data_IF_691844373349
#
_entry.id   IF_691844373349
#
_cell.length_a   1.000
_cell.length_b   1.000
_cell.length_c   1.000
_cell.angle_alpha   90.00
_cell.angle_beta   90.00
_cell.angle_gamma   90.00
#
_symmetry.space_group_name_H-M   'P 1'
#
loop_
_entity.id
_entity.type
_entity.pdbx_description
1 polymer ?
#
# COMPACT_ATOMS: atom_id res chain seq x y z
N UNK A 1 -6.39 -18.50 5.20
CA UNK A 1 -5.17 -18.66 4.19
C UNK A 1 -5.22 -17.50 3.41
N UNK A 2 -4.04 -17.29 3.01
CA UNK A 2 -4.38 -15.65 2.23
C UNK A 2 -4.63 -15.71 0.53
N UNK A 3 -4.45 -16.66 -0.02
CA UNK A 3 -5.05 -16.82 -1.29
C UNK A 3 -5.81 -17.82 -1.05
N UNK A 4 -7.13 -17.32 -1.56
CA UNK A 4 -8.57 -17.84 -1.50
C UNK A 4 -8.67 -18.64 -2.72
N UNK A 5 -8.68 -18.32 -3.64
CA UNK A 5 -8.77 -19.14 -4.84
C UNK A 5 -7.56 -18.72 -5.71
N UNK A 6 -7.01 -19.54 -6.42
CA UNK A 6 -6.18 -19.70 -7.73
C UNK A 6 -6.73 -19.98 -8.89
N UNK A 7 -6.87 -19.86 -9.92
CA UNK A 7 -7.46 -19.98 -11.23
C UNK A 7 -6.01 -20.38 -11.95
N UNK A 8 -6.15 -20.15 -13.09
CA UNK A 8 -5.27 -20.87 -14.32
C UNK A 8 -4.79 -18.64 -14.65
N UNK A 9 -5.33 -18.10 -14.84
CA UNK A 9 -5.41 -16.72 -15.11
C UNK A 9 -5.69 -15.84 -14.01
N UNK A 10 -6.04 -16.03 -13.00
CA UNK A 10 -6.27 -15.37 -11.80
C UNK A 10 -6.53 -16.21 -9.91
N UNK A 11 -6.43 -14.85 -9.74
CA UNK A 11 -6.18 -14.95 -8.25
C UNK A 11 -7.18 -14.50 -7.46
N UNK A 12 -7.32 -14.95 -6.32
CA UNK A 12 -8.24 -14.06 -5.03
C UNK A 12 -7.47 -14.17 -3.71
N UNK A 13 -6.65 -13.08 -3.45
CA UNK A 13 -5.91 -12.62 -2.16
C UNK A 13 -6.64 -11.87 -1.40
N UNK A 14 -6.86 -12.45 0.09
CA UNK A 14 -7.25 -12.39 1.25
C UNK A 14 -6.17 -11.05 2.04
N UNK A 15 -5.82 -10.08 1.61
CA UNK A 15 -4.73 -9.31 2.18
C UNK A 15 -4.88 -9.09 3.73
N UNK A 16 -6.59 -9.22 4.03
CA UNK A 16 -5.97 -8.75 5.65
C UNK A 16 -6.00 -9.99 6.08
N UNK A 17 -6.54 -11.22 5.82
CA UNK A 17 -6.40 -12.44 6.48
C UNK A 17 -4.70 -12.77 6.85
N UNK A 18 -4.20 -12.58 5.57
CA UNK A 18 -2.65 -12.71 5.14
C UNK A 18 -1.88 -12.07 6.56
N UNK A 19 -2.41 -10.70 7.04
CA UNK A 19 -1.56 -10.13 7.71
C UNK A 19 -1.65 -10.77 9.75
N UNK A 20 -3.44 -10.93 9.46
CA UNK A 20 -3.67 -11.32 10.60
C UNK A 20 -3.08 -12.88 10.71
N UNK A 21 -3.17 -13.47 9.95
CA UNK A 21 -2.41 -14.70 10.10
C UNK A 21 -0.92 -14.89 10.08
N UNK A 22 -0.21 -13.80 9.64
CA UNK A 22 1.31 -13.55 10.14
C UNK A 22 1.84 -12.90 11.39
N UNK A 23 0.70 -12.10 11.87
CA UNK A 23 0.95 -12.03 13.49
C UNK A 23 0.59 -13.20 14.52
N UNK A 24 -0.45 -13.64 14.02
CA UNK A 24 -0.98 -14.48 14.95
C UNK A 24 0.07 -16.24 14.91
N UNK A 25 0.60 -16.43 13.81
CA UNK A 25 1.83 -17.37 13.39
C UNK A 25 2.51 -17.56 14.53
N UNK A 26 3.03 -16.18 15.47
CA UNK A 26 4.47 -15.68 15.61
C UNK A 26 3.81 -15.49 16.87
N UNK A 27 2.89 -15.74 17.93
CA UNK A 27 2.02 -15.61 19.12
C UNK A 27 2.05 -13.89 19.61
N UNK A 28 1.89 -13.37 18.67
CA UNK A 28 2.04 -11.42 19.21
C UNK A 28 0.17 -11.40 19.40
N UNK A 29 -0.71 -12.03 18.39
CA UNK A 29 -1.86 -11.81 18.73
C UNK A 29 -1.93 -12.17 20.12
N UNK A 30 -1.65 -13.11 21.29
CA UNK A 30 -2.48 -13.44 22.63
C UNK A 30 -1.76 -12.39 23.60
N UNK A 31 -0.79 -11.49 23.64
CA UNK A 31 -0.23 -10.68 23.96
C UNK A 31 -0.57 -9.07 24.41
N UNK A 32 -0.85 -8.63 23.06
CA UNK A 32 -1.50 -7.14 22.98
C UNK A 32 -2.10 -6.83 21.97
N UNK A 33 -3.41 -7.61 22.34
CA UNK A 33 -4.82 -7.61 21.42
C UNK A 33 -5.52 -6.50 21.63
N UNK A 34 -5.07 -5.41 22.48
CA UNK A 34 -5.87 -4.19 22.47
C UNK A 34 -4.87 -2.91 21.94
N UNK A 35 -3.91 -3.16 21.60
CA UNK A 35 -3.18 -1.62 21.18
C UNK A 35 -2.87 -1.71 19.63
N UNK A 36 -3.06 -2.72 18.48
CA UNK A 36 -3.27 -2.62 16.86
C UNK A 36 -4.44 -2.93 16.53
N UNK A 37 -5.14 -1.85 16.36
CA UNK A 37 -6.19 -2.06 15.77
C UNK A 37 -6.10 -1.69 14.50
N UNK A 38 -5.68 -3.10 13.71
CA UNK A 38 -5.71 -2.75 12.41
C UNK A 38 -7.14 -3.21 11.61
N UNK A 39 -8.20 -3.40 12.39
CA UNK A 39 -9.50 -3.46 11.57
C UNK A 39 -10.09 -2.48 11.29
N UNK A 40 -10.20 -2.62 10.27
CA UNK A 40 -10.79 -1.33 9.19
C UNK A 40 -10.06 -0.78 8.30
N UNK A 41 -8.60 -1.25 8.28
CA UNK A 41 -7.51 -1.18 7.44
C UNK A 41 -8.11 -1.19 5.76
N UNK A 42 -8.82 -2.53 5.67
CA UNK A 42 -9.36 -3.19 4.66
C UNK A 42 -10.95 -2.65 4.55
N UNK A 43 -11.63 -1.98 5.36
CA UNK A 43 -12.88 -1.82 5.07
C UNK A 43 -13.24 -1.02 4.19
N UNK A 44 -12.83 -0.87 3.06
CA UNK A 44 -13.25 -0.21 1.90
C UNK A 44 -14.87 -0.94 1.41
N UNK A 45 -15.85 -0.78 0.87
CA UNK A 45 -16.93 -0.50 1.05
C UNK A 45 -17.39 0.14 -0.25
N UNK A 46 -17.39 1.51 -0.69
CA UNK A 46 -17.48 1.65 -2.13
C UNK A 46 -16.28 1.89 -2.79
N UNK A 47 -16.31 1.93 -4.20
CA UNK A 47 -15.65 2.22 -5.05
C UNK A 47 -15.00 3.69 -5.14
N UNK A 48 -15.85 4.70 -4.94
CA UNK A 48 -15.51 6.22 -5.00
C UNK A 48 -14.39 6.69 -4.48
N UNK A 49 -13.29 7.57 -5.17
CA UNK A 49 -12.49 8.09 -4.84
C UNK A 49 -12.76 9.61 -4.69
N UNK A 50 -13.93 10.12 -4.36
CA UNK A 50 -14.23 11.21 -4.72
C UNK A 50 -15.85 11.49 -4.05
N UNK A 51 -15.90 12.18 -2.83
CA UNK A 51 -17.57 12.17 -2.00
C UNK A 51 -18.27 12.60 -2.94
N UNK A 52 -18.11 13.52 -3.91
CA UNK A 52 -19.66 13.73 -4.52
C UNK A 52 -19.94 13.11 -5.67
N UNK A 53 -18.78 11.89 -6.31
CA UNK A 53 -19.68 10.54 -6.79
C UNK A 53 -20.19 9.88 -5.80
N UNK A 54 -20.08 9.53 -5.03
CA UNK A 54 -20.48 8.76 -3.79
C UNK A 54 -21.79 9.58 -3.49
N UNK A 55 -21.83 10.58 -3.07
CA UNK A 55 -23.23 10.78 -2.56
C UNK A 55 -24.31 11.28 -3.66
N UNK A 56 -24.45 11.15 -5.13
CA UNK A 56 -24.87 10.89 -6.17
C UNK A 56 -25.32 9.48 -6.22
N UNK A 57 -25.01 8.67 -5.80
CA UNK A 57 -25.24 7.00 -5.55
C UNK A 57 -26.21 7.15 -4.37
N UNK A 58 -25.92 7.63 -3.32
CA UNK A 58 -26.45 7.73 -2.16
C UNK A 58 -27.74 8.63 -2.49
N UNK A 59 -28.18 9.17 -2.94
CA UNK A 59 -29.50 10.44 -3.32
C UNK A 59 -30.27 9.64 -4.78
N UNK A 60 -29.54 8.43 -5.77
CA UNK A 60 -30.81 8.04 -6.31
C UNK A 60 -31.61 6.63 -5.56
N UNK A 61 -30.31 5.73 -4.70
CA UNK A 61 -30.78 5.02 -3.92
C UNK A 61 -31.59 5.11 -3.05
N UNK A 62 -31.77 6.28 -2.35
CA UNK A 62 -33.18 6.58 -1.72
C UNK A 62 -34.24 7.20 -2.40
N UNK A 63 -34.15 7.88 -3.80
CA UNK A 63 -35.20 8.38 -4.38
C UNK A 63 -35.51 7.31 -5.18
N UNK A 64 -34.93 6.27 -5.92
CA UNK A 64 -35.36 5.05 -5.90
C UNK A 64 -36.44 3.71 -5.35
N UNK A 65 -36.59 4.93 -3.93
CA UNK A 65 -37.88 4.33 -2.99
C UNK A 65 -39.54 4.73 -3.29
N UNK A 66 -38.91 5.83 -3.94
CA UNK A 66 -40.46 6.11 -4.30
C UNK A 66 -40.84 6.77 -5.33
N UNK A 67 -40.49 6.65 -6.66
CA UNK A 67 -40.83 6.86 -8.06
C UNK A 67 -40.25 5.76 -8.81
N UNK A 68 -41.61 4.84 -9.01
CA UNK A 68 -41.77 4.73 -10.33
C UNK A 68 -42.11 6.07 -11.41
N UNK A 69 -41.17 5.95 -12.80
CA UNK A 69 -41.79 6.86 -13.74
C UNK A 69 -40.92 6.94 -14.34
N UNK A 70 -41.13 6.22 -16.11
CA UNK A 70 -40.04 6.94 -17.33
C UNK A 70 -38.91 7.32 -17.92
N UNK A 71 -38.35 6.51 -18.73
CA UNK A 71 -36.63 7.18 -18.90
C UNK A 71 -36.61 8.59 -19.81
N UNK A 72 -36.28 9.05 -19.56
CA UNK A 72 -36.01 10.89 -20.24
C UNK A 72 -34.74 10.35 -21.04
N UNK A 73 -34.80 10.74 -22.37
CA UNK A 73 -33.57 10.89 -23.53
C UNK A 73 -32.86 11.89 -22.90
N UNK A 74 -31.85 11.04 -22.75
CA UNK A 74 -30.32 12.43 -22.88
C UNK A 74 -30.05 12.44 -24.20
N UNK A 75 -29.68 13.38 -24.23
CA UNK A 75 -29.45 14.47 -25.47
C UNK A 75 -27.86 13.72 -25.40
N UNK A 76 -27.27 13.44 -26.89
CA UNK A 76 -26.17 13.05 -27.16
C UNK A 76 -25.19 14.66 -27.03
N UNK A 77 -24.35 14.12 -26.52
CA UNK A 77 -23.33 15.59 -26.24
C UNK A 77 -22.37 15.32 -27.18
N UNK A 78 -21.90 16.16 -28.55
CA UNK A 78 -20.65 15.32 -29.63
C UNK A 78 -19.56 15.27 -28.82
N UNK A 79 -19.15 14.65 -29.89
CA UNK A 79 -17.76 13.75 -29.52
C UNK A 79 -16.69 14.63 -29.47
N UNK A 80 -15.42 14.48 -27.99
CA UNK A 80 -14.34 15.60 -28.23
C UNK A 80 -13.03 14.46 -27.99
N UNK A 81 -12.64 13.48 -29.06
CA UNK A 81 -11.87 12.47 -29.58
C UNK A 81 -10.75 12.65 -28.72
N UNK A 82 -10.35 12.14 -27.66
CA UNK A 82 -8.92 11.82 -26.97
C UNK A 82 -8.39 10.67 -27.49
N UNK A 83 -7.73 10.68 -28.04
CA UNK A 83 -6.97 9.47 -28.23
C UNK A 83 -6.27 8.59 -27.42
N UNK A 84 -7.24 7.64 -27.34
CA UNK A 84 -6.52 6.42 -26.11
C UNK A 84 -5.99 5.78 -26.82
N UNK A 85 -4.81 5.38 -26.78
CA UNK A 85 -3.79 3.64 -27.20
C UNK A 85 -5.10 2.74 -27.47
N UNK A 86 -5.03 1.98 -28.39
CA UNK A 86 -5.43 0.62 -29.06
C UNK A 86 -5.31 -0.66 -27.29
N UNK A 87 -4.28 -0.49 -26.95
CA UNK A 87 -3.32 -1.31 -26.86
C UNK A 87 -3.65 -1.37 -25.02
N UNK A 88 -3.90 0.03 -24.47
CA UNK A 88 -4.52 -0.06 -23.00
C UNK A 88 -6.63 -0.14 -23.01
N UNK A 89 -7.22 -0.39 -23.85
CA UNK A 89 -8.24 -0.32 -23.69
C UNK A 89 -8.79 -2.19 -23.79
N UNK A 90 -7.62 -3.06 -24.95
CA UNK A 90 -7.51 -4.11 -24.57
C UNK A 90 -6.93 -4.66 -23.36
N UNK A 91 -5.98 -4.28 -22.68
CA UNK A 91 -5.65 -4.62 -21.57
C UNK A 91 -6.81 -4.32 -19.99
N UNK A 92 -7.55 -3.42 -20.29
CA UNK A 92 -8.41 -3.42 -19.74
C UNK A 92 -9.57 -4.27 -19.73
N UNK A 93 -9.71 -4.59 -20.55
CA UNK A 93 -10.64 -5.30 -21.47
C UNK A 93 -10.67 -7.34 -20.78
N UNK A 94 -9.04 -7.34 -20.97
CA UNK A 94 -8.57 -8.68 -20.25
C UNK A 94 -9.09 -8.87 -18.58
N UNK A 95 -8.76 -7.78 -18.11
CA UNK A 95 -8.83 -7.72 -16.33
C UNK A 95 -10.02 -8.21 -16.25
N UNK A 96 -11.30 -6.85 -16.92
CA UNK A 96 -12.34 -7.07 -17.04
C UNK A 96 -13.36 -8.59 -17.00
N UNK A 97 -12.54 -8.69 -18.11
CA UNK A 97 -13.23 -10.62 -18.60
C UNK A 97 -12.76 -11.63 -17.30
N UNK A 98 -11.39 -11.02 -17.17
CA UNK A 98 -10.73 -11.99 -16.02
C UNK A 98 -11.44 -12.27 -14.49
N UNK A 99 -11.69 -10.29 -13.68
CA UNK A 99 -12.56 -10.56 -12.89
C UNK A 99 -14.22 -10.77 -13.08
N UNK A 100 -14.15 -10.90 -14.26
CA UNK A 100 -16.48 -11.49 -14.33
C UNK A 100 -16.12 -12.97 -14.25
N UNK A 101 -14.74 -13.76 -14.70
CA UNK A 101 -14.60 -15.39 -14.33
C UNK A 101 -14.87 -15.45 -12.91
N UNK A 102 -13.82 -14.41 -12.48
CA UNK A 102 -13.61 -14.59 -10.91
C UNK A 102 -14.70 -14.72 -10.15
N UNK A 103 -15.99 -13.74 -10.59
CA UNK A 103 -16.88 -13.50 -9.54
C UNK A 103 -18.02 -14.18 -10.12
N UNK A 104 -18.15 -15.34 -10.83
CA UNK A 104 -19.02 -16.54 -11.65
C UNK A 104 -18.63 -17.68 -10.05
N UNK A 105 -17.24 -17.70 -9.81
CA UNK A 105 -16.59 -18.67 -8.29
C UNK A 105 -17.35 -18.56 -7.21
N UNK A 106 -17.39 -19.70 -6.79
CA UNK A 106 -18.60 -19.81 -5.09
C UNK A 106 -17.23 -18.77 -3.66
N UNK A 107 -16.34 -19.07 -4.19
CA UNK A 107 -15.25 -18.58 -3.68
C UNK A 107 -15.53 -17.07 -3.41
N UNK A 108 -15.42 -16.73 -4.89
CA UNK A 108 -15.58 -15.02 -4.75
C UNK A 108 -16.68 -14.43 -3.70
N UNK A 109 -17.83 -15.46 -4.53
CA UNK A 109 -19.20 -14.98 -3.70
C UNK A 109 -19.10 -15.00 -2.64
N UNK A 110 -18.44 -15.58 -1.72
CA UNK A 110 -18.24 -16.22 -0.29
C UNK A 110 -17.29 -15.30 0.38
N UNK A 111 -16.54 -14.51 -0.72
CA UNK A 111 -15.30 -13.72 -0.24
C UNK A 111 -16.09 -12.08 0.20
N UNK A 112 -16.67 -11.90 -1.02
CA UNK A 112 -17.22 -10.49 -1.47
C UNK A 112 -18.77 -10.13 -1.42
N UNK A 113 -19.14 -10.74 0.48
CA UNK A 113 -20.32 -10.55 0.73
C UNK A 113 -21.05 -9.57 0.87
N UNK A 114 -20.60 -8.06 1.03
CA UNK A 114 -20.45 -6.81 0.99
C UNK A 114 -21.73 -6.00 0.18
N UNK A 115 -22.77 -5.52 0.96
CA UNK A 115 -23.45 -4.93 0.17
C UNK A 115 -23.84 -3.32 0.91
N UNK A 116 -23.26 -2.24 0.18
CA UNK A 116 -23.26 -1.30 0.24
C UNK A 116 -24.87 -0.28 0.25
N UNK A 117 -25.06 0.06 1.61
CA UNK A 117 -26.12 0.61 2.07
C UNK A 117 -25.97 2.24 1.60
N UNK A 118 -26.93 3.22 1.37
CA UNK A 118 -26.82 4.83 1.30
C UNK A 118 -25.46 5.58 2.12
N UNK A 119 -25.80 5.21 3.34
CA UNK A 119 -25.13 5.48 4.26
C UNK A 119 -23.42 5.04 4.11
N UNK A 120 -23.16 4.21 2.90
CA UNK A 120 -22.08 3.36 3.14
C UNK A 120 -21.54 4.85 1.99
N UNK A 121 -22.12 5.25 0.83
CA UNK A 121 -22.08 5.75 0.02
C UNK A 121 -21.54 7.41 0.69
N UNK A 122 -22.51 7.91 1.60
CA UNK A 122 -22.28 8.76 1.97
C UNK A 122 -21.31 9.31 2.53
N UNK A 123 -20.98 8.37 3.35
CA UNK A 123 -19.53 8.06 4.26
C UNK A 123 -18.43 8.41 3.52
N UNK A 124 -18.42 7.45 2.37
CA UNK A 124 -17.69 7.34 1.32
C UNK A 124 -16.16 7.50 1.95
N UNK A 125 -16.05 5.53 2.90
CA UNK A 125 -15.37 5.35 2.95
C UNK A 125 -14.20 5.84 4.31
N UNK A 126 -14.52 7.19 4.76
CA UNK A 126 -14.52 7.72 5.93
C UNK A 126 -13.65 7.65 7.27
N UNK A 127 -14.32 6.20 7.64
CA UNK A 127 -13.71 5.34 8.78
C UNK A 127 -12.11 5.39 8.25
N UNK A 128 -12.13 4.37 6.88
CA UNK A 128 -10.89 3.99 6.83
C UNK A 128 -9.56 5.76 6.32
N UNK A 129 -9.99 6.28 6.18
CA UNK A 129 -9.74 7.51 5.59
C UNK A 129 -8.76 8.14 7.08
N UNK A 130 -9.77 8.47 7.96
CA UNK A 130 -9.27 8.42 9.17
C UNK A 130 -8.45 7.74 10.32
N UNK A 131 -8.57 6.34 9.72
CA UNK A 131 -7.43 5.24 10.34
C UNK A 131 -6.36 5.81 9.74
N UNK A 132 -6.07 6.10 8.20
CA UNK A 132 -4.87 6.04 7.39
C UNK A 132 -4.15 7.07 8.01
N UNK A 133 -5.02 8.77 8.58
CA UNK A 133 -4.63 9.72 8.71
C UNK A 133 -3.60 9.38 10.17
N UNK A 134 -4.54 8.92 11.33
CA UNK A 134 -3.86 8.84 12.35
C UNK A 134 -2.27 7.88 12.19
N UNK A 135 -2.48 7.01 11.93
CA UNK A 135 -1.20 6.10 11.21
C UNK A 135 0.01 6.69 10.62
N UNK A 136 -0.56 7.48 9.64
CA UNK A 136 0.63 8.26 9.49
C UNK A 136 1.29 9.45 10.03
N UNK A 137 0.23 10.11 10.70
CA UNK A 137 1.05 10.67 11.84
C UNK A 137 1.39 10.11 12.78
N UNK A 138 1.62 8.86 13.45
CA UNK A 138 2.33 7.91 13.95
C UNK A 138 3.30 7.49 13.63
N UNK A 139 3.57 7.26 12.60
CA UNK A 139 4.55 6.84 11.80
C UNK A 139 5.98 7.62 11.42
N UNK A 140 5.30 9.07 11.50
CA UNK A 140 6.49 9.73 10.73
C UNK A 140 7.70 10.25 11.74
N UNK A 141 8.49 9.08 12.21
CA UNK A 141 10.00 9.39 12.54
C UNK A 141 10.98 8.64 11.65
N UNK A 142 11.76 9.79 11.65
CA UNK A 142 12.92 9.51 10.60
C UNK A 142 13.85 9.11 11.80
N UNK A 143 14.39 7.99 11.21
CA UNK A 143 15.19 6.54 11.65
C UNK A 143 16.46 7.17 10.99
N UNK A 144 17.52 7.07 11.71
CA UNK A 144 19.03 6.86 11.54
C UNK A 144 19.54 5.76 10.84
N UNK A 145 20.21 5.70 9.71
CA UNK A 145 21.27 4.68 9.29
C UNK A 145 21.16 3.54 10.31
N UNK A 146 20.18 2.26 9.93
CA UNK A 146 20.13 0.93 10.60
C UNK A 146 20.46 -0.30 9.78
N UNK A 147 21.43 -0.76 10.23
CA UNK A 147 21.38 -2.15 9.64
C UNK A 147 21.18 -3.54 10.73
N UNK A 148 20.08 -4.12 11.09
CA UNK A 148 19.78 -4.95 12.09
C UNK A 148 19.18 -6.08 11.78
N UNK A 149 18.96 -7.31 12.19
CA UNK A 149 18.22 -8.78 12.34
C UNK A 149 17.48 -8.94 13.12
N UNK A 150 16.67 -9.77 13.47
CA UNK A 150 16.40 -10.57 14.67
C UNK A 150 16.35 -11.80 13.83
N UNK A 151 16.71 -12.59 14.96
CA UNK A 151 17.03 -14.36 15.22
C UNK A 151 15.96 -14.95 15.85
N UNK A 152 14.64 -14.67 16.30
CA UNK A 152 13.36 -15.38 17.35
C UNK A 152 13.42 -15.66 16.40
N UNK A 153 12.42 -16.78 17.11
CA UNK A 153 10.83 -17.02 16.57
C UNK A 153 10.01 -16.78 16.36
N UNK A 154 9.85 -15.57 17.37
CA UNK A 154 8.10 -14.44 17.91
C UNK A 154 9.01 -12.98 17.50
N UNK A 155 8.05 -12.37 17.19
CA UNK A 155 8.05 -11.14 17.10
C UNK A 155 8.93 -10.50 18.50
N UNK A 156 9.89 -9.31 18.54
CA UNK A 156 10.57 -8.64 19.11
C UNK A 156 10.17 -7.30 19.37
N UNK A 157 10.24 -6.31 20.21
CA UNK A 157 10.46 -5.06 20.56
C UNK A 157 11.44 -4.45 20.36
N UNK A 158 11.55 -3.26 19.54
CA UNK A 158 12.92 -2.32 19.99
C UNK A 158 12.38 -1.15 19.79
N UNK A 159 13.22 -0.37 21.13
CA UNK A 159 12.70 0.82 21.30
C UNK A 159 14.44 1.82 20.08
N UNK A 160 13.47 2.57 19.23
CA UNK A 160 14.21 2.99 18.30
C UNK A 160 13.79 4.48 17.85
N UNK A 161 14.85 6.09 18.22
CA UNK A 161 14.15 7.45 18.65
C UNK A 161 13.13 7.56 19.42
N UNK A 162 13.26 7.22 20.57
CA UNK A 162 11.94 6.89 21.68
C UNK A 162 10.74 6.61 21.23
N UNK A 163 10.82 5.63 19.89
CA UNK A 163 9.75 5.26 20.27
C UNK A 163 9.90 3.28 19.90
N UNK A 164 8.68 2.91 19.97
CA UNK A 164 8.90 1.12 20.51
C UNK A 164 8.17 0.93 19.24
N UNK A 165 9.23 0.03 18.57
CA UNK A 165 8.62 -0.77 17.16
C UNK A 165 8.73 -2.55 17.53
N UNK A 166 7.81 -3.05 16.70
CA UNK A 166 7.43 -4.14 16.87
C UNK A 166 8.45 -4.90 15.44
N UNK A 167 8.96 -5.79 15.67
CA UNK A 167 10.07 -6.36 14.44
C UNK A 167 9.59 -7.82 14.29
N UNK A 168 9.25 -8.37 12.93
CA UNK A 168 8.61 -9.54 12.85
C UNK A 168 9.99 -10.14 13.15
N UNK A 169 10.02 -11.76 13.27
CA UNK A 169 10.94 -12.95 13.71
C UNK A 169 11.84 -13.44 12.11
N UNK A 170 13.06 -13.27 12.35
CA UNK A 170 13.93 -13.84 11.43
C UNK A 170 13.94 -12.72 10.10
N UNK A 171 13.72 -11.14 10.39
CA UNK A 171 13.87 -10.05 9.36
C UNK A 171 14.94 -9.42 9.54
N UNK A 172 15.69 -9.21 8.62
CA UNK A 172 16.84 -8.20 8.15
C UNK A 172 15.85 -6.89 8.14
N UNK A 173 16.77 -6.17 8.76
CA UNK A 173 16.11 -4.59 8.17
C UNK A 173 16.95 -3.37 8.42
N UNK A 174 17.20 -2.77 7.23
CA UNK A 174 18.09 -2.05 6.76
C UNK A 174 17.36 -0.59 6.17
N UNK A 175 17.68 0.74 6.71
CA UNK A 175 17.48 1.94 6.71
C UNK A 175 18.44 2.72 6.38
N UNK A 176 18.37 2.60 4.85
CA UNK A 176 19.79 2.98 4.16
C UNK A 176 19.06 3.62 2.72
N UNK A 177 19.88 3.97 1.58
CA UNK A 177 19.12 4.31 0.29
C UNK A 177 19.77 3.21 0.07
N UNK A 178 18.90 2.75 -1.34
CA UNK A 178 18.96 1.56 -2.56
C UNK A 178 20.28 1.85 -2.41
N UNK A 179 20.53 2.56 -3.19
CA UNK A 179 21.61 2.59 -3.72
C UNK A 179 22.75 1.73 -3.03
N UNK A 180 23.19 2.16 -1.38
CA UNK A 180 24.20 1.43 -1.04
C UNK A 180 23.89 0.07 -0.46
N UNK A 181 22.79 -0.33 -1.29
CA UNK A 181 22.43 -2.14 -0.85
C UNK A 181 23.93 -3.44 -1.11
N UNK A 182 24.87 -3.10 -1.87
CA UNK A 182 25.76 -3.79 -2.08
C UNK A 182 26.91 -3.74 -0.84
N UNK A 183 26.35 -2.42 0.10
CA UNK A 183 27.53 -2.32 0.97
C UNK A 183 27.16 -3.37 2.27
N UNK A 184 25.67 -3.45 2.63
CA UNK A 184 25.10 -4.04 3.47
C UNK A 184 24.65 -6.01 3.15
N UNK A 185 24.76 -5.88 1.69
CA UNK A 185 24.90 -7.39 1.46
C UNK A 185 26.07 -8.67 1.26
N UNK A 186 27.21 -7.72 1.39
CA UNK A 186 28.31 -7.96 1.34
C UNK A 186 28.39 -9.51 0.37
N UNK A 187 27.94 -9.66 -0.67
CA UNK A 187 27.93 -10.83 -1.91
C UNK A 187 27.04 -11.89 -1.42
N UNK A 188 25.91 -11.24 -0.49
CA UNK A 188 24.66 -12.43 -0.79
C UNK A 188 24.20 -11.88 -1.67
N UNK A 189 23.15 -13.09 -1.99
CA UNK A 189 22.62 -13.05 -3.14
C UNK A 189 20.60 -13.65 -2.77
N UNK A 190 19.72 -13.44 -4.06
CA UNK A 190 18.14 -13.69 -3.35
C UNK A 190 17.85 -14.38 -4.34
N UNK A 191 16.89 -15.35 -4.39
CA UNK A 191 15.95 -16.25 -5.24
C UNK A 191 15.17 -14.85 -5.44
N UNK A 192 14.69 -14.15 -4.91
CA UNK A 192 13.17 -13.29 -5.18
C UNK A 192 14.03 -11.64 -4.77
N UNK A 193 13.94 -11.19 -5.73
CA UNK A 193 13.50 -9.49 -4.81
C UNK A 193 12.65 -8.89 -5.64
N UNK A 194 11.62 -8.10 -4.75
CA UNK A 194 10.56 -7.20 -4.65
C UNK A 194 11.31 -5.92 -4.71
N UNK A 195 10.19 -4.59 -5.33
CA UNK A 195 10.67 -3.70 -5.27
C UNK A 195 9.41 -3.06 -6.10
N UNK A 196 9.14 -1.94 -5.26
CA UNK A 196 8.26 -0.78 -5.60
C UNK A 196 8.65 0.54 -5.77
N UNK A 197 9.43 1.21 -7.39
CA UNK A 197 10.19 1.91 -7.00
C UNK A 197 9.32 3.37 -6.73
N UNK A 198 10.09 4.73 -6.40
CA UNK A 198 9.17 5.98 -6.51
C UNK A 198 8.89 6.19 -7.22
N UNK A 199 8.31 5.98 -8.50
CA UNK A 199 8.43 6.30 -10.11
C UNK A 199 7.65 7.80 -10.25
N UNK A 200 8.35 8.28 -11.14
CA UNK A 200 8.28 9.67 -11.46
C UNK A 200 6.60 9.60 -11.72
N UNK A 201 6.15 10.94 -11.08
CA UNK A 201 4.74 10.90 -11.25
C UNK A 201 4.11 12.42 -11.25
N UNK A 202 3.45 12.72 -12.29
CA UNK A 202 3.59 14.59 -12.24
C UNK A 202 2.24 14.87 -11.48
N UNK A 203 1.56 13.83 -10.62
CA UNK A 203 1.02 14.57 -9.88
C UNK A 203 1.58 14.48 -8.45
N UNK A 204 2.41 14.10 -8.18
CA UNK A 204 3.32 13.89 -6.58
C UNK A 204 4.10 15.35 -7.26
N UNK A 205 4.66 14.90 -8.53
CA UNK A 205 5.58 16.49 -9.10
C UNK A 205 4.85 17.67 -8.10
N UNK A 206 3.60 17.86 -8.88
CA UNK A 206 2.69 18.80 -8.58
C UNK A 206 2.34 19.54 -7.11
N UNK A 207 1.90 18.78 -6.51
CA UNK A 207 1.59 18.53 -5.31
C UNK A 207 3.06 19.03 -4.10
N UNK A 208 3.96 17.96 -4.74
CA UNK A 208 5.98 18.68 -3.86
C UNK A 208 5.79 20.32 -4.42
N UNK A 209 5.54 20.87 -5.56
CA UNK A 209 5.65 22.20 -5.94
C UNK A 209 4.16 23.09 -5.45
N UNK A 210 3.66 22.41 -4.51
CA UNK A 210 2.60 23.33 -4.57
C UNK A 210 1.97 23.33 -2.69
N UNK A 211 2.86 22.65 -2.15
CA UNK A 211 2.83 22.20 -0.64
C UNK A 211 4.65 21.60 0.06
N UNK A 212 5.38 22.40 -0.91
CA UNK A 212 6.70 22.16 -0.58
C UNK A 212 7.57 20.78 -0.56
N UNK A 213 8.57 20.44 0.06
CA UNK A 213 9.16 18.89 0.25
C UNK A 213 8.62 18.68 1.31
N UNK A 214 7.88 19.28 2.32
CA UNK A 214 6.70 17.94 3.76
C UNK A 214 6.13 17.18 3.02
N UNK A 215 5.45 17.70 1.90
CA UNK A 215 3.97 16.46 1.34
C UNK A 215 4.54 15.39 0.03
N UNK A 216 5.91 15.69 -0.06
CA UNK A 216 6.13 14.60 -1.75
C UNK A 216 7.81 14.02 -1.24
N UNK A 217 7.68 12.79 -1.74
CA UNK A 217 9.01 12.10 -1.98
C UNK A 217 9.84 12.64 -3.28
N UNK A 218 10.49 11.88 -2.44
CA UNK A 218 11.89 11.78 -3.86
C UNK A 218 11.36 11.00 -4.66
N UNK A 219 10.94 11.47 -6.62
CA UNK A 219 10.95 10.42 -7.58
C UNK A 219 12.27 10.15 -7.46
N UNK A 220 12.25 8.95 -8.51
CA UNK A 220 13.20 8.22 -9.66
C UNK A 220 12.86 7.98 -10.70
N UNK A 221 13.88 8.71 -11.53
CA UNK A 221 13.28 8.35 -12.96
C UNK A 221 14.16 6.82 -13.49
N UNK A 222 13.99 6.43 -14.28
CA UNK A 222 14.29 5.27 -15.33
C UNK A 222 15.38 4.69 -15.36
N UNK A 223 16.27 5.90 -15.24
CA UNK A 223 18.09 5.70 -15.38
C UNK A 223 18.54 5.13 -14.10
N UNK A 224 17.82 6.03 -12.80
CA UNK A 224 18.00 5.90 -11.43
C UNK A 224 17.79 4.62 -10.61
N UNK A 225 16.70 3.82 -11.23
CA UNK A 225 16.22 2.37 -10.86
C UNK A 225 16.99 1.77 -11.36
N UNK A 226 17.30 1.69 -12.68
CA UNK A 226 18.17 0.98 -13.73
C UNK A 226 19.62 0.66 -12.86
N UNK A 227 19.88 2.21 -12.17
CA UNK A 227 21.42 1.69 -11.64
C UNK A 227 21.60 1.24 -10.00
N UNK A 228 19.99 0.45 -9.76
CA UNK A 228 20.16 -0.72 -8.81
C UNK A 228 21.09 -1.93 -9.20
N UNK A 229 22.14 -2.70 -9.09
CA UNK A 229 22.95 -3.55 -9.12
C UNK A 229 22.32 -4.83 -9.19
N UNK A 230 21.15 -4.98 -9.49
CA UNK A 230 20.09 -6.26 -9.57
C UNK A 230 20.72 -7.23 -9.70
N UNK A 231 21.94 -7.31 -10.67
CA UNK A 231 22.72 -8.36 -11.53
C UNK A 231 23.66 -8.75 -10.59
N UNK A 232 24.13 -8.17 -9.47
CA UNK A 232 24.76 -8.54 -8.04
C UNK A 232 24.02 -8.92 -7.09
N UNK A 233 22.39 -8.57 -7.18
CA UNK A 233 21.49 -9.32 -6.13
C UNK A 233 20.77 -10.12 -6.87
N UNK A 234 20.90 -10.76 -7.09
CA UNK A 234 20.00 -11.98 -7.97
C UNK A 234 20.73 -13.24 -8.34
N UNK A 235 20.17 -13.88 -7.30
CA UNK A 235 20.85 -15.39 -8.34
C UNK A 235 20.49 -15.81 -9.40
N UNK A 236 21.28 -17.42 -10.13
CA UNK A 236 20.81 -17.65 -11.31
C UNK A 236 19.17 -18.32 -11.69
N UNK A 237 18.61 -18.37 -12.39
CA UNK A 237 17.09 -18.41 -12.20
C UNK A 237 16.07 -17.31 -11.13
N UNK A 238 16.88 -16.58 -10.24
CA UNK A 238 16.10 -15.65 -9.73
C UNK A 238 14.79 -15.16 -9.84
N UNK A 239 13.63 -14.17 -9.48
CA UNK A 239 13.42 -13.54 -9.68
C UNK A 239 13.49 -12.35 -9.34
N UNK A 240 12.93 -11.16 -10.15
CA UNK A 240 12.65 -9.88 -10.02
C UNK A 240 11.43 -9.66 -10.20
N UNK A 241 10.11 -8.72 -9.37
CA UNK A 241 9.05 -8.32 -9.15
C UNK A 241 9.15 -6.92 -9.12
N UNK A 242 8.77 -6.30 -9.95
CA UNK A 242 8.60 -4.37 -10.01
C UNK A 242 7.48 -4.01 -10.02
N UNK A 243 6.91 -3.31 -8.99
CA UNK A 243 5.76 -2.69 -8.95
C UNK A 243 5.63 -1.48 -9.97
N UNK A 244 4.64 -1.18 -10.52
CA UNK A 244 4.36 -0.28 -12.02
C UNK A 244 2.73 0.50 -11.65
N UNK A 245 2.68 2.19 -11.90
CA UNK A 245 2.06 2.67 -11.68
C UNK A 245 1.78 3.38 -13.07
N UNK A 246 1.33 3.00 -14.22
CA UNK A 246 0.71 3.54 -15.24
C UNK A 246 1.45 4.53 -16.36
N UNK A 247 2.64 4.69 -16.64
CA UNK A 247 3.08 5.17 -17.81
C UNK A 247 3.68 4.36 -18.96
N UNK A 248 2.45 4.23 -20.05
CA UNK A 248 2.62 2.85 -20.98
C UNK A 248 4.37 2.91 -21.55
N UNK A 249 4.71 4.90 -21.68
CA UNK A 249 6.14 4.31 -22.97
C UNK A 249 7.10 4.32 -21.72
N UNK A 250 7.08 5.23 -21.07
CA UNK A 250 7.94 4.72 -19.47
C UNK A 250 8.54 3.39 -19.27
N UNK A 251 7.06 2.72 -18.87
CA UNK A 251 7.83 1.14 -18.69
C UNK A 251 7.93 0.22 -19.87
N UNK A 252 7.54 0.49 -21.62
CA UNK A 252 8.38 0.14 -22.46
C UNK A 252 9.90 0.44 -22.14
N UNK A 253 10.33 1.72 -22.35
CA UNK A 253 11.63 2.11 -21.80
C UNK A 253 12.50 0.92 -21.34
N UNK A 254 11.67 1.04 -19.89
CA UNK A 254 12.36 0.50 -18.40
C UNK A 254 12.61 -1.35 -18.89
N UNK A 255 11.48 -1.98 -19.90
CA UNK A 255 11.21 -3.02 -20.38
C UNK A 255 12.72 -3.51 -21.36
N UNK A 256 12.50 -2.44 -22.04
CA UNK A 256 13.83 -3.34 -23.01
C UNK A 256 15.64 -2.29 -22.36
N UNK A 257 15.43 -1.89 -21.19
CA UNK A 257 16.84 -1.83 -20.57
C UNK A 257 17.02 -2.77 -19.31
N UNK A 258 15.73 -3.78 -19.00
CA UNK A 258 16.30 -4.97 -18.50
C UNK A 258 17.50 -5.80 -19.04
N UNK A 259 17.92 -5.71 -19.60
CA UNK A 259 19.29 -6.43 -20.22
C UNK A 259 20.23 -5.62 -19.50
N UNK A 260 20.30 -5.00 -18.59
CA UNK A 260 21.20 -3.76 -17.79
C UNK A 260 21.20 -4.85 -16.66
N UNK A 261 20.35 -4.97 -16.29
CA UNK A 261 20.41 -5.99 -14.75
C UNK A 261 20.40 -7.59 -15.09
N UNK A 262 20.83 -8.02 -16.61
CA UNK A 262 21.05 -9.37 -16.77
C UNK A 262 19.72 -10.44 -16.58
N UNK A 263 18.81 -9.48 -16.45
CA UNK A 263 17.45 -10.02 -16.71
C UNK A 263 16.57 -10.23 -17.81
N UNK A 264 15.62 -11.13 -18.05
CA UNK A 264 14.35 -11.00 -19.52
C UNK A 264 13.36 -11.16 -18.78
N UNK A 265 12.47 -10.23 -19.22
CA UNK A 265 11.11 -10.01 -18.88
C UNK A 265 10.28 -11.52 -18.76
N UNK A 266 9.43 -12.59 -18.28
CA UNK A 266 8.57 -12.87 -17.77
C UNK A 266 7.31 -13.05 -18.34
N UNK A 267 6.65 -12.31 -17.62
CA UNK A 267 5.32 -11.69 -16.93
C UNK A 267 4.87 -10.38 -16.67
N UNK A 268 3.76 -10.13 -17.00
CA UNK A 268 3.58 -9.09 -16.64
C UNK A 268 2.35 -9.53 -15.36
N UNK A 269 2.09 -9.34 -14.64
CA UNK A 269 0.73 -9.26 -13.41
C UNK A 269 0.14 -8.39 -13.68
N UNK A 270 -1.15 -8.04 -13.11
CA UNK A 270 -2.25 -7.15 -12.62
C UNK A 270 -2.89 -7.68 -11.27
N UNK A 271 -2.50 -6.37 -10.23
CA UNK A 271 -3.29 -6.15 -8.98
C UNK A 271 -4.51 -5.44 -9.44
N UNK A 272 -5.59 -6.00 -9.23
CA UNK A 272 -6.96 -5.15 -9.35
C UNK A 272 -7.44 -5.29 -7.90
N UNK A 273 -7.70 -3.65 -7.90
CA UNK A 273 -8.24 -3.47 -6.61
C UNK A 273 -9.77 -3.20 -6.26
N UNK A 274 -10.38 -4.31 -5.34
CA UNK A 274 -11.72 -4.13 -5.34
C UNK A 274 -12.42 -3.82 -3.88
N UNK A 275 -13.46 -3.35 -3.82
CA UNK A 275 -14.34 -3.23 -2.76
C UNK A 275 -14.88 -4.55 -2.17
N UNK A 276 -15.01 -4.38 -0.53
CA UNK A 276 -15.63 -5.44 -0.19
C UNK A 276 -17.50 -6.27 -1.10
N UNK A 277 -17.53 -5.30 -1.92
CA UNK A 277 -18.81 -5.92 -2.56
C UNK A 277 -18.19 -6.48 -4.02
N UNK A 278 -16.64 -6.38 -3.88
CA UNK A 278 -16.33 -7.41 -4.87
C UNK A 278 -16.50 -6.26 -6.28
N UNK A 279 -16.50 -4.99 -6.31
CA UNK A 279 -16.55 -3.94 -7.57
C UNK A 279 -14.94 -3.49 -7.49
N UNK A 280 -15.14 -2.86 -8.58
CA UNK A 280 -13.51 -2.37 -8.99
C UNK A 280 -13.78 -0.81 -8.29
N UNK A 281 -12.20 -0.52 -7.84
CA UNK A 281 -12.33 0.56 -7.45
C UNK A 281 -12.05 1.79 -8.29
N UNK A 282 -13.61 2.33 -8.65
CA UNK A 282 -13.74 3.58 -9.31
C UNK A 282 -13.26 2.93 -11.14
N UNK A 283 -14.69 2.16 -11.58
CA UNK A 283 -15.15 2.08 -12.94
C UNK A 283 -16.60 2.26 -12.75
N UNK A 284 -17.07 3.26 -13.08
CA UNK A 284 -18.49 3.68 -14.20
C UNK A 284 -18.62 5.06 -13.87
N UNK A 285 -19.97 5.40 -14.91
CA UNK A 285 -20.39 7.02 -15.04
C UNK A 285 -19.16 7.91 -15.22
N UNK A 286 -18.61 8.70 -16.50
CA UNK A 286 -18.15 9.43 -16.76
C UNK A 286 -16.71 9.80 -16.81
N UNK A 287 -15.60 9.99 -17.55
CA UNK A 287 -14.67 10.77 -18.66
C UNK A 287 -13.51 11.15 -17.25
N UNK A 288 -13.10 10.21 -16.15
CA UNK A 288 -12.36 10.77 -15.38
C UNK A 288 -10.88 9.53 -15.52
N UNK A 289 -10.00 10.01 -16.71
CA UNK A 289 -9.59 9.00 -17.68
C UNK A 289 -8.36 8.77 -16.85
N UNK A 290 -8.09 9.17 -15.68
CA UNK A 290 -6.83 9.13 -14.88
C UNK A 290 -6.40 8.15 -14.09
N UNK A 291 -7.46 7.57 -13.38
CA UNK A 291 -7.05 6.58 -12.30
C UNK A 291 -7.25 4.58 -13.09
N UNK A 292 -6.45 4.03 -12.93
CA UNK A 292 -7.34 2.64 -13.13
C UNK A 292 -7.14 2.44 -11.84
N UNK A 293 -8.33 0.72 -11.68
CA UNK A 293 -8.69 -0.14 -10.81
C UNK A 293 -7.37 -0.72 -10.27
N UNK A 294 -6.26 -0.88 -11.18
CA UNK A 294 -5.06 -1.46 -11.16
C UNK A 294 -4.20 -1.55 -11.03
N UNK A 295 -2.82 -2.03 -10.43
CA UNK A 295 -1.37 -2.00 -10.94
C UNK A 295 -1.03 -3.05 -11.61
N UNK A 296 -0.13 -3.04 -11.87
CA UNK A 296 1.09 -3.46 -12.90
C UNK A 296 2.52 -3.97 -12.32
N UNK A 297 2.73 -5.53 -11.90
CA UNK A 297 3.40 -6.04 -11.82
C UNK A 297 4.54 -6.54 -12.88
N UNK A 298 5.75 -6.29 -13.48
CA UNK A 298 6.80 -6.59 -14.22
C UNK A 298 7.72 -7.69 -13.28
N UNK A 299 7.34 -9.04 -14.14
CA UNK A 299 8.21 -10.50 -13.48
C UNK A 299 9.22 -10.35 -14.65
N UNK A 300 10.50 -10.21 -14.48
CA UNK A 300 11.79 -10.86 -15.06
C UNK A 300 12.36 -11.78 -13.92
N UNK A 301 13.53 -12.54 -14.95
CA UNK A 301 14.01 -13.49 -14.49
C UNK A 301 15.61 -13.43 -15.55
N UNK A 302 16.56 -13.94 -14.42
CA UNK A 302 17.66 -13.86 -14.48
C UNK A 302 18.33 -15.19 -15.13
N UNK A 303 18.34 -15.43 -16.11
CA UNK A 303 18.79 -16.48 -16.95
C UNK A 303 19.43 -17.83 -16.37
N UNK A 304 19.30 -19.36 -15.90
CA UNK A 304 19.93 -19.99 -15.35
C UNK A 304 21.00 -20.97 -16.27
N UNK A 305 21.76 -21.37 -15.53
CA UNK A 305 22.76 -22.35 -16.31
C UNK A 305 22.40 -23.88 -15.93
N UNK A 306 21.50 -24.57 -17.27
CA UNK A 306 21.10 -25.81 -17.09
C UNK A 306 19.58 -26.06 -16.06
N UNK A 307 18.51 -26.56 -16.87
CA UNK A 307 17.26 -27.31 -16.48
C UNK A 307 16.37 -26.02 -16.96
N UNK A 308 15.41 -26.70 -16.82
CA UNK A 308 13.48 -26.11 -17.48
C UNK A 308 13.17 -25.63 -15.92
N UNK A 309 12.86 -24.44 -16.26
CA UNK A 309 12.37 -24.08 -14.94
C UNK A 309 10.97 -23.45 -15.40
N UNK A 310 9.73 -24.00 -14.28
CA UNK A 310 8.13 -23.31 -14.83
C UNK A 310 8.05 -22.30 -15.05
N UNK A 311 7.60 -22.10 -16.32
CA UNK A 311 6.92 -21.00 -16.85
C UNK A 311 5.78 -20.02 -16.37
N UNK A 312 5.58 -18.42 -16.00
CA UNK A 312 5.13 -17.67 -14.80
C UNK A 312 4.26 -17.38 -16.22
N UNK A 313 2.48 -17.22 -15.73
CA UNK A 313 1.56 -17.31 -16.23
C UNK A 313 1.82 -15.44 -16.98
N UNK A 314 1.47 -15.28 -18.21
CA UNK A 314 1.49 -13.97 -18.35
C UNK A 314 0.32 -13.66 -18.22
N UNK A 315 -0.13 -11.69 -18.23
CA UNK A 315 -1.28 -11.50 -18.22
C UNK A 315 -2.17 -12.04 -16.87
N UNK A 316 -1.10 -12.58 -15.85
CA UNK A 316 -2.39 -12.84 -14.79
C UNK A 316 -2.82 -11.66 -13.62
N UNK A 317 -4.35 -11.71 -13.51
CA UNK A 317 -5.10 -11.03 -12.72
C UNK A 317 -5.52 -11.44 -11.24
N UNK A 318 -4.67 -10.78 -10.26
CA UNK A 318 -4.96 -10.59 -8.75
C UNK A 318 -5.92 -10.14 -8.39
N UNK A 319 -7.31 -10.41 -7.71
CA UNK A 319 -7.62 -8.99 -7.01
C UNK A 319 -7.69 -9.16 -5.74
N UNK A 320 -7.48 -7.90 -4.83
CA UNK A 320 -7.92 -7.92 -3.51
C UNK A 320 -8.50 -7.05 -3.34
N UNK A 321 -8.84 -6.74 -1.85
CA UNK A 321 -9.27 -5.05 -0.88
C UNK A 321 -8.20 -4.73 -0.94
N UNK A 322 -7.60 -3.11 -1.32
CA UNK A 322 -6.35 -2.78 -1.02
C UNK A 322 -6.36 -2.16 0.46
N UNK A 323 -5.63 -1.70 1.23
CA UNK A 323 -5.55 -1.07 2.52
C UNK A 323 -5.82 0.33 2.19
N UNK A 324 -6.71 0.71 3.33
CA UNK A 324 -6.16 2.22 3.70
C UNK A 324 -5.22 2.79 3.06
N UNK A 325 -4.15 2.32 3.58
CA UNK A 325 -2.62 2.75 3.67
C UNK A 325 -2.05 2.80 2.21
N UNK A 326 -1.41 4.07 1.61
CA UNK A 326 -1.28 4.22 0.69
C UNK A 326 -0.05 3.74 0.03
N UNK A 327 -0.15 2.52 -0.93
CA UNK A 327 1.21 1.96 -1.69
C UNK A 327 1.71 0.62 -0.58
N UNK A 328 0.94 0.11 -0.19
CA UNK A 328 0.23 -1.08 0.42
C UNK A 328 -0.12 -2.00 0.07
N UNK A 329 1.15 -2.97 -0.81
CA UNK A 329 0.48 -3.82 -1.59
C UNK A 329 0.34 -5.48 -1.16
N UNK A 330 -0.06 -6.28 -1.74
CA UNK A 330 -0.27 -7.24 -1.35
C UNK A 330 0.69 -8.02 -1.45
N UNK A 331 0.96 -9.43 -0.71
CA UNK A 331 1.82 -10.56 -0.65
C UNK A 331 2.24 -11.56 -2.00
N UNK A 332 2.92 -10.23 -2.84
CA UNK A 332 2.97 -11.38 -3.98
C UNK A 332 4.18 -12.40 -4.15
N UNK A 333 4.70 -13.01 -2.79
CA UNK A 333 5.41 -14.28 -2.47
C UNK A 333 4.65 -15.42 -2.84
N UNK A 334 3.35 -15.00 -1.78
CA UNK A 334 2.36 -16.01 -2.27
C UNK A 334 2.08 -16.19 -3.25
N UNK A 335 1.35 -15.39 -4.63
CA UNK A 335 1.23 -15.69 -5.59
C UNK A 335 2.44 -16.54 -6.17
N UNK A 336 4.08 -16.18 -6.30
CA UNK A 336 4.80 -16.59 -6.36
C UNK A 336 5.73 -17.80 -6.14
N UNK A 337 5.59 -18.36 -4.86
CA UNK A 337 6.14 -19.12 -4.01
C UNK A 337 6.74 -20.49 -4.97
N UNK A 338 5.55 -20.94 -6.27
CA UNK A 338 5.69 -22.24 -6.44
C UNK A 338 6.76 -22.08 -7.77
N UNK A 339 7.19 -20.64 -8.20
CA UNK A 339 8.11 -20.36 -9.15
C UNK A 339 9.35 -20.70 -8.13
N UNK A 340 9.83 -20.32 -7.35
CA UNK A 340 10.99 -20.18 -6.46
C UNK A 340 11.36 -21.46 -5.67
N UNK A 341 12.76 -20.82 -5.41
CA UNK A 341 13.37 -22.23 -4.79
C UNK A 341 12.43 -22.51 -3.33
N UNK A 342 12.53 -23.68 -2.96
CA UNK A 342 12.42 -24.25 -1.57
C UNK A 342 13.09 -23.26 -0.54
N UNK A 343 12.28 -22.64 0.41
CA UNK A 343 12.65 -21.50 1.60
C UNK A 343 13.71 -20.54 0.96
N UNK A 344 13.20 -19.69 -0.15
CA UNK A 344 13.98 -18.91 -1.12
C UNK A 344 14.30 -17.32 -0.01
N UNK A 345 15.57 -17.03 -0.77
CA UNK A 345 16.25 -15.90 0.10
C UNK A 345 15.43 -14.75 -1.08
N UNK A 346 14.52 -13.86 0.13
CA UNK A 346 13.94 -12.76 -0.04
C UNK A 346 14.65 -11.37 -0.47
N UNK A 347 14.47 -10.29 -0.34
CA UNK A 347 14.98 -9.07 -0.74
C UNK A 347 13.74 -7.95 -1.25
N UNK A 348 13.51 -7.63 -0.45
CA UNK A 348 12.70 -5.92 -0.23
C UNK A 348 12.99 -5.20 -0.46
N UNK A 349 13.39 -4.45 -1.80
CA UNK A 349 13.79 -3.13 -1.92
C UNK A 349 12.73 -1.46 -2.02
N UNK A 350 13.18 -0.74 -1.38
CA UNK A 350 12.00 0.51 -1.03
C UNK A 350 11.13 0.09 -0.33
N UNK A 351 11.36 -0.92 1.03
CA UNK A 351 10.52 -1.40 1.40
C UNK A 351 9.80 -0.62 2.91
N UNK A 352 8.27 -0.52 3.25
CA UNK A 352 7.45 0.36 4.03
C UNK A 352 7.35 -0.37 5.02
N UNK A 353 7.54 -1.97 4.73
CA UNK A 353 6.42 -2.84 5.95
C UNK A 353 8.07 -3.91 6.39
N UNK A 354 7.75 -5.03 7.36
CA UNK A 354 8.85 -5.69 7.12
C UNK A 354 7.82 -7.08 7.05
N UNK A 355 8.48 -8.10 6.57
CA UNK A 355 8.18 -9.08 6.43
C UNK A 355 9.16 -10.43 6.99
N UNK A 356 8.38 -11.36 7.76
CA UNK A 356 8.94 -12.67 8.41
C UNK A 356 9.86 -13.20 7.69
N UNK A 357 11.63 -13.62 7.74
CA UNK A 357 12.31 -14.46 6.80
C UNK A 357 12.79 -13.47 5.88
N UNK A 358 12.73 -11.85 5.78
CA UNK A 358 12.98 -11.42 4.34
C UNK A 358 14.32 -10.34 5.03
N UNK A 359 14.97 -9.69 3.72
CA UNK A 359 15.69 -8.68 4.02
C UNK A 359 15.00 -7.81 3.19
N UNK A 360 15.14 -6.48 4.25
CA UNK A 360 14.18 -4.91 3.69
C UNK A 360 14.91 -4.14 3.40
N UNK A 361 15.28 -3.20 2.37
CA UNK A 361 15.92 -2.07 2.43
C UNK A 361 14.74 -0.70 2.26
N UNK A 362 14.67 0.28 3.00
CA UNK A 362 14.10 1.11 2.69
C UNK A 362 14.32 2.61 2.87
N UNK A 363 14.65 3.36 2.61
CA UNK A 363 14.50 5.23 3.11
C UNK A 363 13.39 5.18 3.69
N UNK A 364 12.80 4.79 4.95
CA UNK A 364 11.50 5.33 5.28
C UNK A 364 11.87 6.87 5.91
N UNK A 365 12.09 7.55 4.89
CA UNK A 365 12.34 9.32 4.97
C UNK A 365 11.48 10.05 3.78
N UNK A 366 11.19 10.98 3.60
CA UNK A 366 11.86 12.09 2.75
C UNK A 366 11.46 13.16 3.48
N UNK A 367 12.09 14.82 4.24
CA UNK A 367 13.43 14.63 3.48
C UNK A 367 14.04 15.34 5.12
N UNK A 368 15.58 15.45 5.14
CA UNK A 368 16.19 16.37 5.89
C UNK A 368 17.50 17.03 5.26
N UNK A 369 17.51 18.08 6.13
CA UNK A 369 19.41 18.79 6.59
C UNK A 369 19.52 19.80 5.59
N UNK A 370 19.21 21.28 6.49
CA UNK A 370 20.07 22.41 5.75
C UNK A 370 19.77 23.32 6.94
N UNK A 371 20.26 23.73 7.46
CA UNK A 371 20.21 24.65 8.56
C UNK A 371 19.78 26.23 8.45
N UNK A 372 18.70 26.07 9.42
CA UNK A 372 18.18 27.02 8.99
C UNK A 372 17.24 27.17 10.27
N UNK A 373 17.49 27.65 11.50
CA UNK A 373 16.45 28.13 12.51
C UNK A 373 14.85 28.99 12.05
N UNK A 374 13.88 27.87 12.04
CA UNK A 374 12.56 28.50 11.40
C UNK A 374 11.77 28.05 12.27
N UNK A 375 11.25 29.31 13.31
CA UNK A 375 10.43 29.53 13.98
C UNK A 375 8.84 29.26 12.58
N UNK A 376 7.95 28.51 13.26
CA UNK A 376 7.15 28.56 12.16
C UNK A 376 5.67 29.32 13.09
N UNK A 377 5.93 30.71 12.80
CA UNK A 377 4.64 31.61 12.98
C UNK A 377 3.58 31.66 12.15
N UNK A 378 2.42 30.70 12.35
CA UNK A 378 0.94 30.72 12.01
C UNK A 378 0.42 31.79 12.34
N UNK A 379 -0.09 32.26 11.02
CA UNK A 379 -0.88 33.98 10.97
C UNK A 379 -2.69 33.35 10.66
N UNK A 380 -2.86 33.63 12.23
CA UNK A 380 -4.74 33.64 11.71
C UNK A 380 -5.67 34.50 12.35
N UNK A 381 -6.07 35.47 11.97
CA UNK A 381 -7.06 36.57 12.27
C UNK A 381 -6.69 37.14 13.88
N UNK A 382 -5.98 38.01 13.93
CA UNK A 382 -6.35 39.32 14.61
C UNK A 382 -6.32 39.14 16.38
N UNK A 383 -5.49 38.11 16.90
CA UNK A 383 -4.87 38.40 18.44
C UNK A 383 -4.00 37.61 18.92
N UNK A 384 -2.92 38.36 19.15
CA UNK A 384 -1.72 37.32 19.63
C UNK A 384 -1.90 36.77 21.34
N UNK A 385 -2.12 35.54 21.81
CA UNK A 385 -1.86 34.92 22.65
C UNK A 385 -0.61 33.63 22.76
N UNK A 386 0.41 34.02 23.02
CA UNK A 386 1.18 32.68 22.98
C UNK A 386 1.45 32.09 24.20
N UNK A 387 1.87 30.69 24.34
CA UNK A 387 1.87 30.14 25.72
C UNK A 387 2.28 28.49 25.29
N UNK A 388 3.36 28.11 25.29
CA UNK A 388 3.88 26.72 25.75
C UNK A 388 4.08 26.52 26.80
N UNK A 389 3.49 25.23 27.67
CA UNK A 389 3.89 24.64 28.17
C UNK A 389 4.80 23.22 28.42
N UNK A 390 5.62 23.54 29.10
CA UNK A 390 6.34 22.68 29.71
C UNK A 390 5.78 21.95 30.53
N UNK A 391 6.10 21.13 31.08
CA UNK A 391 5.65 20.02 32.24
C UNK A 391 5.98 20.61 33.35
N UNK A 392 5.25 21.62 34.12
CA UNK A 392 4.92 21.73 35.45
C UNK A 392 3.30 22.33 35.46
N UNK A 393 2.58 22.52 34.77
CA UNK A 393 1.24 22.80 34.92
C UNK A 393 -0.11 21.58 34.99
N UNK A 394 -0.04 20.43 34.97
CA UNK A 394 -0.79 19.58 35.06
C UNK A 394 -1.16 18.81 36.42
N UNK A 395 -0.16 19.54 37.73
CA UNK A 395 -0.82 19.10 38.66
C UNK A 395 -1.77 19.87 39.41
N UNK A 396 -2.54 20.91 39.21
CA UNK A 396 -3.33 21.66 39.85
C UNK A 396 -4.89 21.68 39.48
N UNK A 397 -4.63 21.31 38.20
CA UNK A 397 -5.83 21.05 37.70
C UNK A 397 -6.80 19.82 38.27
N UNK A 398 -6.40 18.63 38.84
CA UNK A 398 -6.99 17.41 38.92
C UNK A 398 -7.08 18.08 40.96
N UNK A 399 -7.96 19.26 40.95
CA UNK A 399 -8.37 19.45 42.21
C UNK A 399 -9.24 19.75 42.19
N UNK A 400 -10.41 20.39 41.03
CA UNK A 400 -11.47 20.96 40.98
C UNK A 400 -12.84 20.10 40.34
N UNK A 401 -12.62 18.97 40.51
CA UNK A 401 -14.28 18.03 40.83
C UNK A 401 -14.86 18.70 39.68
N UNK A 402 -15.02 18.67 38.02
CA UNK A 402 -16.24 19.04 37.36
C UNK A 402 -15.92 18.18 36.11
N UNK A 403 -16.36 16.80 35.83
CA UNK A 403 -16.81 16.53 34.55
C UNK A 403 -17.97 15.24 35.14
N UNK A 404 -18.96 15.43 34.62
CA UNK A 404 -20.20 14.60 34.83
C UNK A 404 -19.91 13.44 33.81
N UNK A 405 -19.94 12.20 34.18
CA UNK A 405 -20.44 10.82 33.51
C UNK A 405 -21.51 10.38 32.77
N UNK A 406 -21.31 10.27 31.51
CA UNK A 406 -22.41 9.62 30.49
C UNK A 406 -21.71 8.52 29.26
N UNK A 407 -22.24 7.13 29.88
CA UNK A 407 -22.68 6.25 29.02
C UNK A 407 -20.93 5.44 28.17
N UNK A 408 -20.37 4.42 28.97
CA UNK A 408 -19.56 3.64 28.40
C UNK A 408 -19.65 2.99 26.51
N UNK A 409 -18.31 3.02 26.21
CA UNK A 409 -17.57 2.19 25.15
C UNK A 409 -16.45 1.99 25.53
N UNK A 410 -15.86 1.30 26.11
CA UNK A 410 -14.35 0.87 25.91
C UNK A 410 -13.61 1.01 25.51
N UNK A 411 -12.27 2.26 25.34
CA UNK A 411 -11.21 2.02 24.90
C UNK A 411 -9.95 2.60 25.45
N UNK A 412 -9.45 2.49 26.98
CA UNK A 412 -8.59 3.11 27.80
C UNK A 412 -7.29 2.79 26.99
N UNK A 413 -6.52 4.34 26.31
CA UNK A 413 -5.41 4.05 26.38
C UNK A 413 -4.78 5.16 27.82
N UNK A 414 -3.28 4.79 28.28
CA UNK A 414 -3.00 5.56 29.55
C UNK A 414 -2.53 6.32 29.05
N UNK A 415 -3.49 7.72 29.41
CA UNK A 415 -2.84 9.31 29.13
C UNK A 415 -1.52 9.77 29.86
N UNK A 416 -1.05 9.17 30.50
CA UNK A 416 0.21 9.56 31.12
C UNK A 416 2.17 9.07 30.89
N UNK A 417 2.19 9.32 29.23
CA UNK A 417 3.14 9.59 28.70
C UNK A 417 3.55 10.30 27.33
N UNK A 418 3.94 11.12 26.70
CA UNK A 418 4.04 11.59 25.72
C UNK A 418 5.37 11.01 24.50
N UNK A 419 5.48 9.71 25.29
CA UNK A 419 6.41 8.78 24.22
C UNK A 419 5.92 7.03 24.32
N UNK A 420 4.44 7.07 24.64
CA UNK A 420 4.66 5.60 24.32
C UNK A 420 3.76 4.93 23.42
N UNK A 421 3.73 5.54 22.39
CA UNK A 421 3.50 5.07 20.85
C UNK A 421 3.78 3.61 20.20
N UNK A 422 3.27 2.51 20.02
CA UNK A 422 3.71 1.11 19.73
C UNK A 422 3.48 1.36 18.04
N UNK A 423 4.24 1.25 17.88
CA UNK A 423 4.18 1.25 15.94
C UNK A 423 4.67 0.12 15.49
N UNK A 424 4.23 -0.58 14.85
CA UNK A 424 4.41 -1.73 13.64
C UNK A 424 5.39 -1.22 12.20
N UNK A 425 6.43 -1.98 12.17
CA UNK A 425 7.35 -1.46 11.56
C UNK A 425 7.29 -2.28 9.95
#
# INVERSE_FOLDING_TARGET
>A
MAVVLSLEHGAIIDHEAWILQLLDQHNFYHHEKRTLNFQGLFDIRTPFLMDGQAQKIAERLEGKREETLEPKRKKKKKGLTSETSPHKDAEQDHILSTLSALQSTPEFKATFTYTPTPDDYRMNNIKVRNLRTRLMEASNVTLARLDGATEGGGFSTKVMCGSKYILPPYTRYICDDVANILNHTSGERFDFVVMDPPWQNKHVKRKKSVHGSKQGYNMMNIKDILKIPVDHLLKAGGLVAVWSTSNPSHMQEFLQSLHTWDVEHVATWYWLKVTKAGEPITLQEGRCHSKLPYERVFIARRSKTGGCLEDIPDKFVFCSIPSGIHSHKPPLYKLLKRFLAPQPQCLELFARNLVPGWTSIGLERVTPVGGHKTSTTLWQNGKNITTVFSAHHTRQLAKKGQIKEYGSSLLYFDSHSPCNSLRVM
#
